data_IF_439948672245
#
_entry.id   IF_439948672245
#
_cell.length_a   1.000
_cell.length_b   1.000
_cell.length_c   1.000
_cell.angle_alpha   90.00
_cell.angle_beta   90.00
_cell.angle_gamma   90.00
#
_symmetry.space_group_name_H-M   'P 1'
#
loop_
_entity.id
_entity.type
_entity.pdbx_description
1 polymer ?
#
# COMPACT_ATOMS: atom_id res chain seq x y z
N UNK A 1 -35.25 23.67 -19.90
CA UNK A 1 -34.53 23.05 -18.54
C UNK A 1 -33.73 22.16 -18.71
N UNK A 2 -32.35 22.08 -18.67
CA UNK A 2 -31.53 21.28 -19.01
C UNK A 2 -30.86 20.86 -17.62
N UNK A 3 -31.43 20.09 -16.59
CA UNK A 3 -30.29 19.94 -14.87
C UNK A 3 -30.22 18.26 -15.01
N UNK A 4 -28.80 18.48 -14.66
CA UNK A 4 -28.26 17.19 -13.63
C UNK A 4 -27.65 16.27 -13.66
N UNK A 5 -26.89 15.60 -14.70
CA UNK A 5 -26.60 14.67 -15.17
C UNK A 5 -25.39 14.41 -14.91
N UNK A 6 -24.61 15.09 -15.09
CA UNK A 6 -23.01 15.06 -14.28
C UNK A 6 -22.24 14.99 -12.79
N UNK A 7 -22.94 15.43 -12.07
CA UNK A 7 -22.54 15.69 -11.02
C UNK A 7 -22.55 14.18 -9.96
N UNK A 8 -23.33 13.23 -10.71
CA UNK A 8 -23.37 11.87 -9.78
C UNK A 8 -21.90 10.84 -10.49
N UNK A 9 -21.62 11.43 -11.62
CA UNK A 9 -20.57 10.19 -12.33
C UNK A 9 -19.15 10.60 -11.60
N UNK A 10 -18.93 12.22 -11.14
CA UNK A 10 -17.90 12.80 -10.15
C UNK A 10 -18.11 11.92 -9.00
N UNK A 11 -18.33 12.11 -7.99
CA UNK A 11 -19.02 11.56 -7.00
C UNK A 11 -18.78 9.95 -7.03
N UNK A 12 -19.04 9.29 -7.64
CA UNK A 12 -18.93 7.51 -8.08
C UNK A 12 -17.07 7.44 -8.09
N UNK A 13 -16.68 8.63 -8.81
CA UNK A 13 -15.16 8.51 -9.38
C UNK A 13 -14.33 8.44 -8.26
N UNK A 14 -15.16 9.65 -6.80
CA UNK A 14 -13.75 9.66 -5.99
C UNK A 14 -13.84 8.90 -4.94
N UNK A 15 -15.31 8.02 -5.13
CA UNK A 15 -15.75 6.85 -4.14
C UNK A 15 -14.71 5.71 -4.46
N UNK A 16 -14.40 5.70 -5.73
CA UNK A 16 -13.47 4.46 -6.27
C UNK A 16 -11.85 4.39 -5.59
N UNK A 17 -11.71 6.27 -5.66
CA UNK A 17 -9.94 6.34 -5.32
C UNK A 17 -9.98 5.75 -4.08
N UNK A 18 -10.78 5.41 -3.08
CA UNK A 18 -10.57 5.67 -1.47
C UNK A 18 -10.42 3.74 -0.98
N UNK A 19 -10.53 2.88 -2.08
CA UNK A 19 -10.45 1.55 -1.72
C UNK A 19 -9.05 0.81 -2.20
N UNK A 20 -8.09 0.53 -1.28
CA UNK A 20 -7.35 0.00 -1.48
C UNK A 20 -5.78 0.46 -0.51
N UNK A 21 -5.82 0.07 0.57
CA UNK A 21 -4.52 -0.65 1.40
C UNK A 21 -5.28 -1.11 2.53
N UNK A 22 -5.16 -2.80 2.48
CA UNK A 22 -5.44 -3.17 3.87
C UNK A 22 -3.56 -4.25 3.94
N UNK A 23 -3.11 -3.83 5.22
CA UNK A 23 -2.13 -4.27 5.74
C UNK A 23 -2.65 -5.88 6.60
N UNK A 24 -1.78 -7.11 6.19
CA UNK A 24 -2.13 -8.07 7.01
C UNK A 24 -1.82 -8.28 7.98
N UNK A 25 -2.40 -8.49 9.11
CA UNK A 25 -2.31 -8.31 10.73
C UNK A 25 -2.46 -9.26 11.50
N UNK A 26 -1.73 -10.12 12.14
CA UNK A 26 -2.54 -11.34 12.63
C UNK A 26 -3.20 -11.37 13.91
N UNK A 27 -3.93 -11.09 14.70
CA UNK A 27 -4.50 -10.99 15.84
C UNK A 27 -4.34 -12.28 16.78
N UNK A 28 -3.17 -12.42 17.82
CA UNK A 28 -3.17 -13.43 18.68
C UNK A 28 -4.09 -13.33 19.91
N UNK A 29 -4.35 -14.13 20.25
CA UNK A 29 -5.76 -14.49 21.42
C UNK A 29 -4.71 -14.50 22.79
N UNK A 30 -4.64 -14.39 23.93
CA UNK A 30 -4.24 -14.26 24.91
C UNK A 30 -3.29 -15.58 25.82
N UNK A 31 -4.31 -16.70 25.45
CA UNK A 31 -3.66 -18.02 25.54
C UNK A 31 -3.93 -18.94 24.46
N UNK A 32 -3.72 -18.21 23.00
CA UNK A 32 -3.75 -19.09 21.62
C UNK A 32 -2.60 -18.63 20.89
N UNK A 33 -2.46 -20.09 20.36
CA UNK A 33 -1.25 -19.90 19.11
C UNK A 33 -1.48 -19.47 17.50
N UNK A 34 -1.53 -18.84 16.63
CA UNK A 34 -1.60 -18.20 15.90
C UNK A 34 -0.47 -19.16 14.41
N UNK A 35 -0.85 -19.78 14.04
CA UNK A 35 0.58 -20.09 13.02
C UNK A 35 -0.21 -19.92 11.53
N UNK A 36 0.58 -19.43 10.89
CA UNK A 36 0.77 -19.44 9.01
C UNK A 36 1.71 -20.41 8.06
N UNK A 37 0.89 -20.80 8.04
CA UNK A 37 1.48 -22.13 6.52
C UNK A 37 1.55 -22.01 5.56
N UNK A 38 2.69 -22.48 4.93
CA UNK A 38 2.63 -22.30 3.79
C UNK A 38 3.36 -23.20 2.38
N UNK A 39 2.97 -23.61 1.47
CA UNK A 39 3.95 -24.68 0.37
C UNK A 39 4.93 -23.84 0.04
N UNK A 40 5.79 -24.29 0.54
CA UNK A 40 7.63 -23.66 -0.40
C UNK A 40 8.25 -24.77 -1.05
N UNK A 41 8.77 -24.32 -2.21
CA UNK A 41 9.69 -24.92 -3.22
C UNK A 41 10.76 -25.76 -2.00
N UNK A 42 11.76 -26.44 -2.50
CA UNK A 42 13.03 -27.53 -1.73
C UNK A 42 14.23 -26.01 -2.75
N UNK A 43 15.40 -25.32 -2.20
CA UNK A 43 16.54 -24.77 -2.21
C UNK A 43 16.06 -23.03 -2.39
N UNK A 44 15.32 -22.79 -1.96
CA UNK A 44 14.65 -21.64 -2.44
C UNK A 44 15.20 -20.62 -0.25
N UNK A 45 15.72 -19.42 -0.68
CA UNK A 45 15.75 -18.92 0.47
C UNK A 45 14.19 -17.56 1.57
N UNK A 46 13.90 -18.14 2.07
CA UNK A 46 12.85 -17.65 2.99
C UNK A 46 13.49 -16.66 4.02
N UNK A 47 12.79 -15.45 3.84
CA UNK A 47 13.12 -14.49 5.39
C UNK A 47 11.75 -14.28 5.64
N UNK A 48 11.53 -13.98 6.62
CA UNK A 48 10.49 -13.18 7.66
C UNK A 48 11.07 -12.49 8.44
N UNK A 49 10.20 -11.10 8.66
CA UNK A 49 10.47 -10.10 9.69
C UNK A 49 8.75 -10.15 10.31
N UNK A 50 8.93 -10.05 11.49
CA UNK A 50 7.71 -9.52 12.24
C UNK A 50 8.11 -8.70 13.49
N UNK A 51 7.13 -7.97 13.83
CA UNK A 51 6.84 -6.72 14.58
C UNK A 51 5.54 -6.61 15.45
N UNK A 52 5.76 -6.61 16.66
CA UNK A 52 4.45 -6.77 17.31
C UNK A 52 4.07 -5.22 17.44
N UNK A 53 2.73 -5.22 16.90
CA UNK A 53 2.00 -3.49 17.09
C UNK A 53 1.77 -3.32 18.06
N UNK A 54 1.84 -2.07 18.57
CA UNK A 54 1.74 -1.94 20.32
C UNK A 54 0.45 -0.10 19.95
N UNK A 55 -0.49 -0.34 20.48
CA UNK A 55 -1.28 1.11 20.45
C UNK A 55 -1.40 1.13 22.17
N UNK A 56 -1.03 2.27 22.40
CA UNK A 56 -1.02 3.29 23.51
C UNK A 56 -1.35 2.42 24.62
N UNK A 57 0.00 1.27 25.21
CA UNK A 57 -0.31 1.21 26.19
C UNK A 57 1.58 0.56 26.93
N UNK A 58 1.89 1.59 28.10
CA UNK A 58 2.85 1.75 28.85
C UNK A 58 3.97 0.39 28.83
N UNK A 59 3.60 -1.14 28.52
CA UNK A 59 3.98 -2.21 28.50
C UNK A 59 4.36 -2.59 26.62
N UNK A 60 5.30 -3.41 26.54
CA UNK A 60 6.23 -3.87 25.31
C UNK A 60 5.45 -5.43 25.41
N UNK A 61 4.45 -5.64 24.86
CA UNK A 61 4.18 -7.25 25.18
C UNK A 61 5.49 -7.77 24.21
N UNK A 62 5.55 -9.10 24.85
CA UNK A 62 6.34 -9.93 23.93
C UNK A 62 5.94 -11.33 23.77
N UNK A 63 6.18 -11.77 22.26
CA UNK A 63 5.91 -13.24 21.66
C UNK A 63 6.82 -14.09 21.77
N UNK A 64 6.55 -15.03 21.43
CA UNK A 64 7.15 -16.39 21.13
C UNK A 64 7.16 -16.49 19.94
N UNK A 65 7.83 -17.40 18.97
CA UNK A 65 8.23 -17.69 17.47
C UNK A 65 8.74 -19.24 17.55
N UNK A 66 8.19 -19.82 16.73
CA UNK A 66 8.92 -21.33 15.91
C UNK A 66 7.85 -21.53 14.91
N UNK A 67 8.90 -21.87 13.77
CA UNK A 67 9.53 -22.00 12.79
C UNK A 67 9.62 -23.41 12.33
N UNK A 68 8.80 -24.71 11.64
CA UNK A 68 8.97 -25.68 11.54
C UNK A 68 9.03 -25.85 9.77
N UNK A 69 9.74 -26.83 9.41
CA UNK A 69 9.94 -27.21 8.31
C UNK A 69 8.87 -28.52 8.08
N UNK A 70 8.47 -28.99 7.03
CA UNK A 70 7.30 -30.09 6.67
C UNK A 70 7.52 -31.28 7.50
N UNK A 71 8.60 -31.34 7.95
CA UNK A 71 9.22 -32.68 8.65
C UNK A 71 9.60 -32.97 10.53
N UNK A 72 9.48 -31.51 10.37
CA UNK A 72 9.27 -31.06 11.94
C UNK A 72 10.56 -30.03 12.14
N UNK A 73 11.66 -30.16 11.67
CA UNK A 73 12.83 -29.58 11.95
C UNK A 73 11.97 -28.19 12.12
N UNK A 74 12.98 -27.59 13.64
CA UNK A 74 13.14 -26.16 13.39
C UNK A 74 14.01 -25.28 12.99
N UNK A 75 13.46 -24.18 12.25
CA UNK A 75 14.23 -23.51 11.20
C UNK A 75 14.61 -22.75 12.05
N UNK A 76 13.45 -21.83 12.75
CA UNK A 76 13.86 -20.36 14.00
C UNK A 76 13.27 -21.12 15.30
N UNK A 77 13.35 -20.80 16.42
CA UNK A 77 12.69 -20.56 17.86
C UNK A 77 13.37 -19.49 18.41
N UNK A 78 12.78 -18.62 18.75
CA UNK A 78 12.94 -17.63 19.73
C UNK A 78 11.64 -17.38 20.92
N UNK A 79 11.99 -16.58 22.06
CA UNK A 79 10.89 -16.47 23.18
C UNK A 79 11.57 -14.96 23.37
N UNK A 80 10.37 -14.58 23.86
CA UNK A 80 10.44 -13.01 24.74
C UNK A 80 10.80 -12.38 23.95
N UNK A 81 10.25 -11.59 22.60
CA UNK A 81 10.71 -11.03 21.42
C UNK A 81 9.52 -9.91 20.97
N UNK A 82 10.07 -8.70 20.84
CA UNK A 82 8.87 -7.87 19.94
C UNK A 82 8.97 -7.43 18.61
N UNK A 83 9.98 -8.00 17.89
CA UNK A 83 10.52 -7.56 16.65
C UNK A 83 11.77 -8.33 16.59
N UNK A 84 12.06 -9.35 15.69
CA UNK A 84 13.02 -9.97 14.72
C UNK A 84 13.20 -10.17 13.44
N UNK A 85 13.93 -10.50 12.89
CA UNK A 85 14.39 -11.02 11.80
C UNK A 85 14.78 -12.75 11.57
N UNK A 86 14.19 -13.80 11.09
CA UNK A 86 14.82 -14.99 10.38
C UNK A 86 14.91 -15.23 8.87
N UNK A 87 16.02 -16.11 8.75
CA UNK A 87 16.58 -16.30 7.39
C UNK A 87 16.51 -17.64 7.60
N UNK A 88 16.36 -18.55 6.59
CA UNK A 88 16.70 -19.44 6.43
C UNK A 88 16.66 -20.23 4.77
N UNK A 89 17.41 -21.42 4.68
CA UNK A 89 16.74 -22.03 3.32
C UNK A 89 16.02 -23.47 3.43
N UNK A 90 15.15 -23.38 2.48
CA UNK A 90 14.27 -24.81 2.89
C UNK A 90 15.19 -25.95 1.99
N UNK A 91 15.51 -26.74 2.85
CA UNK A 91 15.97 -28.06 2.36
C UNK A 91 15.16 -28.95 1.62
N UNK A 92 13.58 -29.19 1.97
CA UNK A 92 12.71 -30.20 0.85
C UNK A 92 11.74 -29.22 1.09
N UNK A 93 10.72 -29.82 -0.23
CA UNK A 93 9.56 -28.86 -0.52
C UNK A 93 8.36 -29.64 -0.03
N UNK A 94 7.58 -28.58 0.83
CA UNK A 94 6.55 -28.74 1.29
C UNK A 94 5.47 -27.61 2.75
N UNK A 95 4.73 -27.78 3.28
CA UNK A 95 4.56 -26.88 4.31
C UNK A 95 5.12 -26.58 5.39
N UNK A 96 5.68 -25.54 5.26
CA UNK A 96 6.44 -24.83 6.48
C UNK A 96 5.14 -23.74 7.17
N UNK A 97 5.09 -23.88 8.22
CA UNK A 97 4.41 -23.54 9.22
C UNK A 97 5.70 -22.41 10.13
N UNK A 98 5.11 -21.32 10.61
CA UNK A 98 5.61 -20.09 11.66
C UNK A 98 4.26 -19.96 12.23
N UNK A 99 4.90 -20.30 14.00
CA UNK A 99 3.62 -19.92 14.93
C UNK A 99 4.07 -19.69 15.67
N UNK A 100 3.85 -18.12 16.29
CA UNK A 100 3.43 -17.55 17.45
C UNK A 100 2.31 -17.53 18.60
N UNK A 101 2.78 -17.33 19.93
CA UNK A 101 2.12 -17.10 20.60
C UNK A 101 2.64 -16.27 21.49
N UNK A 102 1.58 -15.80 22.29
CA UNK A 102 2.24 -14.85 23.99
C UNK A 102 2.87 -16.01 25.38
N UNK A 103 3.59 -15.73 25.50
CA UNK A 103 3.73 -16.97 26.99
C UNK A 103 4.97 -15.36 27.51
N UNK A 104 4.34 -15.62 28.88
CA UNK A 104 4.81 -14.49 30.03
C UNK A 104 3.45 -14.21 30.52
N UNK A 105 3.77 -12.91 31.78
CA UNK A 105 2.34 -12.44 32.03
C UNK A 105 1.36 -11.72 31.77
N UNK A 106 1.84 -11.15 30.35
CA UNK A 106 0.89 -10.35 29.42
C UNK A 106 -0.75 -11.10 29.10
N UNK A 107 -1.33 -12.64 29.79
CA UNK A 107 -2.26 -13.31 29.27
C UNK A 107 -2.98 -12.60 29.41
N UNK A 108 -3.46 -11.67 29.35
CA UNK A 108 -4.93 -11.10 29.12
C UNK A 108 -5.17 -9.81 27.81
N UNK A 109 -3.81 -9.76 26.66
CA UNK A 109 -3.79 -8.65 26.15
C UNK A 109 -3.82 -9.47 24.68
N UNK A 110 -5.00 -9.28 23.68
CA UNK A 110 -4.78 -9.69 22.31
C UNK A 110 -3.52 -8.83 21.67
N UNK A 111 -2.42 -9.64 21.05
CA UNK A 111 -1.41 -8.98 20.26
C UNK A 111 -1.62 -9.11 18.96
N UNK A 112 -1.27 -7.99 18.34
CA UNK A 112 -1.33 -7.71 16.98
C UNK A 112 -0.28 -7.83 16.76
N UNK A 113 0.12 -8.67 16.06
CA UNK A 113 1.61 -8.81 14.88
C UNK A 113 1.26 -8.83 13.64
N UNK A 114 2.46 -8.19 13.01
CA UNK A 114 2.47 -7.90 11.36
C UNK A 114 3.28 -8.95 10.98
N UNK A 115 3.40 -9.43 10.35
CA UNK A 115 4.48 -10.70 9.26
C UNK A 115 4.37 -10.05 8.69
N UNK A 116 6.02 -10.16 7.30
CA UNK A 116 6.26 -9.90 6.01
C UNK A 116 6.91 -11.34 5.95
N UNK A 117 6.39 -11.80 5.40
CA UNK A 117 6.69 -13.47 4.84
C UNK A 117 7.14 -13.18 3.12
N UNK A 118 8.70 -13.64 3.35
CA UNK A 118 8.85 -13.27 1.68
C UNK A 118 9.83 -14.89 1.09
N UNK A 119 9.60 -15.35 -0.35
CA UNK A 119 10.23 -16.38 -1.06
C UNK A 119 11.03 -16.65 -1.43
N UNK A 120 12.27 -16.56 -2.18
CA UNK A 120 13.14 -16.65 -3.26
C UNK A 120 13.35 -15.22 -3.64
N UNK A 121 13.65 -15.07 -5.31
CA UNK A 121 13.68 -13.45 -5.17
C UNK A 121 13.54 -12.42 -4.88
N UNK A 122 11.98 -12.73 -4.15
CA UNK A 122 11.34 -11.69 -3.01
C UNK A 122 12.41 -11.32 -1.79
N UNK A 123 12.80 -12.59 -1.12
CA UNK A 123 13.88 -12.48 -0.01
C UNK A 123 15.27 -11.81 -0.01
N UNK A 124 15.79 -12.13 -1.69
CA UNK A 124 17.01 -11.05 -2.13
C UNK A 124 16.91 -10.17 -1.45
N UNK A 125 17.93 -9.41 -1.34
CA UNK A 125 18.08 -7.86 -0.37
C UNK A 125 17.74 -7.00 -1.63
N UNK A 126 16.84 -6.48 -1.65
CA UNK A 126 16.43 -5.70 -3.11
C UNK A 126 16.98 -4.16 -2.81
N UNK A 127 17.71 -3.70 -1.65
CA UNK A 127 17.86 -2.20 -1.38
C UNK A 127 19.35 -2.48 -1.71
N UNK A 128 20.27 -3.18 -2.29
CA UNK A 128 21.76 -3.06 -2.94
C UNK A 128 21.51 -3.07 -4.19
N UNK A 129 20.36 -3.53 -5.11
CA UNK A 129 19.77 -3.72 -6.40
C UNK A 129 18.91 -2.28 -6.69
N UNK A 130 18.09 -2.19 -6.15
CA UNK A 130 17.40 -0.95 -6.01
C UNK A 130 17.95 0.52 -6.30
N UNK A 131 19.04 0.72 -5.08
CA UNK A 131 19.56 1.69 -4.82
C UNK A 131 20.50 1.81 -6.04
N UNK A 132 20.88 0.58 -6.89
CA UNK A 132 21.70 1.26 -8.31
C UNK A 132 21.10 1.04 -9.52
N UNK A 133 19.65 0.83 -9.91
CA UNK A 133 18.78 1.07 -10.90
C UNK A 133 17.90 1.98 -10.41
N UNK A 134 17.64 2.23 -9.04
CA UNK A 134 16.64 3.11 -9.00
C UNK A 134 17.38 4.48 -9.36
N UNK A 135 18.73 5.07 -9.01
CA UNK A 135 19.24 5.81 -9.98
C UNK A 135 19.52 6.12 -10.93
N UNK A 136 19.56 5.18 -11.87
CA UNK A 136 19.44 5.17 -13.65
C UNK A 136 18.30 5.67 -13.82
N UNK A 137 17.35 4.71 -13.65
CA UNK A 137 16.23 4.67 -14.53
C UNK A 137 15.49 5.35 -13.86
N UNK A 138 15.66 5.99 -12.89
CA UNK A 138 14.61 7.37 -11.93
C UNK A 138 15.13 8.63 -12.94
N UNK A 139 16.61 8.77 -13.23
CA UNK A 139 16.79 10.17 -13.90
C UNK A 139 16.96 10.35 -15.25
N UNK A 140 16.31 8.96 -15.87
CA UNK A 140 16.19 8.64 -17.38
C UNK A 140 14.71 8.77 -17.44
N UNK A 141 13.51 8.39 -16.33
CA UNK A 141 11.98 8.46 -16.88
C UNK A 141 11.29 9.82 -16.20
N UNK A 142 12.56 10.69 -15.26
CA UNK A 142 11.99 11.69 -14.26
C UNK A 142 12.04 12.99 -15.52
N UNK A 143 12.87 12.73 -16.57
CA UNK A 143 13.45 13.59 -17.99
C UNK A 143 11.91 13.38 -18.60
N UNK A 144 11.55 12.24 -18.87
CA UNK A 144 10.68 11.58 -20.10
C UNK A 144 9.14 11.77 -20.12
N UNK A 145 9.06 11.59 -18.79
CA UNK A 145 7.52 11.46 -18.03
C UNK A 145 7.27 13.54 -18.01
N UNK A 146 8.20 14.09 -17.34
CA UNK A 146 7.96 15.46 -17.53
C UNK A 146 7.53 16.38 -18.16
N UNK A 147 8.75 15.91 -19.75
CA UNK A 147 8.73 16.74 -21.22
C UNK A 147 7.03 16.21 -21.57
N UNK A 148 6.75 15.01 -21.89
CA UNK A 148 5.22 14.59 -22.32
C UNK A 148 4.14 14.62 -21.65
N UNK A 149 4.56 14.93 -20.75
CA UNK A 149 2.93 14.85 -19.78
C UNK A 149 2.64 16.53 -19.69
N UNK A 150 3.43 17.29 -19.14
CA UNK A 150 3.45 18.64 -19.17
C UNK A 150 3.16 19.72 -20.43
N UNK A 151 3.21 19.21 -21.60
CA UNK A 151 3.14 19.93 -22.94
C UNK A 151 1.66 19.50 -22.98
N UNK A 152 1.14 18.43 -22.61
CA UNK A 152 -0.67 17.91 -22.68
C UNK A 152 -1.11 18.72 -21.84
N UNK A 153 -0.81 19.10 -20.54
CA UNK A 153 -1.62 19.40 -19.72
C UNK A 153 -1.74 21.02 -19.74
N UNK A 154 -0.54 21.43 -20.26
CA UNK A 154 -0.16 23.10 -20.60
C UNK A 154 -1.37 23.28 -21.53
N UNK A 155 -1.17 22.19 -22.81
CA UNK A 155 -2.21 22.50 -24.02
C UNK A 155 -3.74 22.66 -23.70
N UNK A 156 -4.38 21.47 -22.61
CA UNK A 156 -5.45 21.02 -22.54
C UNK A 156 -6.10 22.82 -21.12
N UNK A 157 -5.32 23.15 -20.82
CA UNK A 157 -5.71 24.19 -19.55
C UNK A 157 -5.59 25.50 -20.46
N UNK A 158 -4.98 25.84 -21.63
CA UNK A 158 -4.79 27.38 -22.67
C UNK A 158 -6.12 27.01 -23.17
N UNK A 159 -6.24 25.63 -23.62
CA UNK A 159 -7.80 25.51 -24.78
C UNK A 159 -8.81 25.88 -23.70
N UNK A 160 -8.73 25.47 -22.24
CA UNK A 160 -9.96 25.46 -21.33
C UNK A 160 -10.39 26.81 -20.98
N UNK A 161 -9.41 28.05 -20.98
CA UNK A 161 -9.45 29.35 -20.39
C UNK A 161 -9.72 29.85 -21.58
N UNK A 162 -9.27 29.46 -22.75
CA UNK A 162 -9.61 30.14 -24.36
C UNK A 162 -11.31 30.40 -24.53
N UNK A 163 -11.73 28.81 -23.92
CA UNK A 163 -13.12 28.55 -24.36
C UNK A 163 -14.07 29.44 -22.98
N UNK A 164 -13.20 29.40 -21.72
CA UNK A 164 -14.39 29.93 -20.78
C UNK A 164 -14.37 31.78 -21.13
N UNK A 165 -13.27 31.75 -21.87
CA UNK A 165 -12.99 33.68 -22.40
C UNK A 165 -13.92 33.98 -23.12
N UNK A 166 -13.86 33.39 -24.27
CA UNK A 166 -14.97 33.79 -25.70
C UNK A 166 -16.30 33.15 -24.81
N UNK A 167 -16.91 32.57 -24.21
CA UNK A 167 -18.30 32.44 -23.41
C UNK A 167 -18.71 33.32 -22.89
N UNK A 168 -17.54 33.98 -21.87
CA UNK A 168 -17.59 35.06 -21.27
C UNK A 168 -18.51 36.36 -21.88
N UNK A 169 -17.28 36.51 -22.90
CA UNK A 169 -17.46 37.82 -23.96
C UNK A 169 -18.29 37.62 -24.76
N UNK A 170 -18.59 36.49 -25.15
CA UNK A 170 -20.43 36.32 -26.13
C UNK A 170 -21.60 36.61 -24.98
N UNK A 171 -21.70 35.70 -23.96
CA UNK A 171 -22.50 36.34 -22.54
C UNK A 171 -22.69 37.91 -22.76
N UNK A 172 -21.31 38.59 -22.36
CA UNK A 172 -21.48 39.92 -22.04
C UNK A 172 -22.21 40.89 -23.40
N UNK A 173 -21.77 40.52 -24.72
CA UNK A 173 -22.05 40.88 -25.83
C UNK A 173 -23.40 40.94 -26.43
N UNK A 174 -24.27 39.66 -26.17
CA UNK A 174 -25.30 39.24 -26.16
C UNK A 174 -26.02 39.93 -25.02
N UNK A 175 -25.62 40.18 -24.02
CA UNK A 175 -26.84 40.96 -23.21
C UNK A 175 -26.55 42.62 -23.29
N UNK A 176 -25.53 43.01 -23.62
CA UNK A 176 -25.58 44.51 -24.12
C UNK A 176 -26.11 44.66 -25.45
N UNK A 177 -26.23 43.71 -26.43
CA UNK A 177 -27.17 43.97 -27.46
C UNK A 177 -28.35 43.66 -27.47
N UNK A 178 -28.76 42.68 -26.25
CA UNK A 178 -30.23 42.66 -25.63
C UNK A 178 -30.79 43.98 -25.25
N UNK A 179 -30.09 45.00 -24.26
CA UNK A 179 -30.44 45.74 -23.69
C UNK A 179 -30.02 46.65 -24.59
N UNK A 180 -29.25 46.96 -25.70
CA UNK A 180 -29.88 47.85 -26.56
C UNK A 180 -30.55 47.66 -27.75
N UNK A 181 -30.70 47.00 -28.22
CA UNK A 181 -32.06 46.63 -29.06
C UNK A 181 -33.72 46.83 -28.25
N UNK A 182 -33.95 46.31 -26.96
CA UNK A 182 -34.69 47.10 -26.13
C UNK A 182 -35.07 48.22 -25.29
N UNK A 183 -34.22 49.35 -25.34
CA UNK A 183 -33.94 50.84 -25.01
C UNK A 183 -34.20 50.70 -23.48
N UNK A 184 -33.54 50.12 -22.66
CA UNK A 184 -33.36 50.01 -20.97
C UNK A 184 -32.26 50.24 -20.69
N UNK A 185 -31.98 51.55 -21.38
CA UNK A 185 -30.91 52.15 -21.05
C UNK A 185 -30.82 53.37 -22.03
#
# INVERSE_FOLDING_TARGET
MARGGGAWMAAAAVWWMAAGAGAMWLEIAPSGTKCVSEEIRSNVVVIGDYSVLYEHHHAHPTVAVKVTSPFGDIMHKKENVSMDQFAFTTAEAGNYLACFWVDGEDRGLVVKLNLDWKIGIAAKDWDSVAKKEKIEVKEANMRDVSEKTNARVTWLSVLSLSVCVAVSVLQLWHLQEYFRKKKLI
#
